data_IF_177059398884
#
_entry.id   IF_177059398884
#
_cell.length_a   1.000
_cell.length_b   1.000
_cell.length_c   1.000
_cell.angle_alpha   90.00
_cell.angle_beta   90.00
_cell.angle_gamma   90.00
#
_symmetry.space_group_name_H-M   'P 1'
#
loop_
_entity.id
_entity.type
_entity.pdbx_description
1 polymer ?
#
# COMPACT_ATOMS: atom_id res chain seq x y z
N UNK A 1 33.77 25.27 44.59
CA UNK A 1 34.96 25.34 43.53
C UNK A 1 33.68 25.30 42.32
N UNK A 2 34.27 26.71 41.71
CA UNK A 2 32.53 26.83 40.80
C UNK A 2 33.13 26.60 39.13
N UNK A 3 32.98 25.99 38.56
CA UNK A 3 33.11 25.21 36.81
C UNK A 3 32.65 26.03 36.24
N UNK A 4 33.81 27.01 35.65
CA UNK A 4 33.35 28.41 34.41
C UNK A 4 32.86 27.68 33.17
N UNK A 5 31.58 28.02 32.91
CA UNK A 5 31.23 27.75 31.45
C UNK A 5 32.10 28.79 30.77
N UNK A 6 32.82 27.81 29.69
CA UNK A 6 33.44 28.43 28.61
C UNK A 6 31.98 29.10 27.75
N UNK A 7 32.58 30.41 27.43
CA UNK A 7 30.91 30.68 26.17
C UNK A 7 32.22 31.69 24.99
N UNK A 8 31.82 30.85 23.97
CA UNK A 8 32.66 31.32 23.14
C UNK A 8 31.35 32.29 22.21
N UNK A 9 32.22 34.01 21.96
CA UNK A 9 31.46 34.80 21.35
C UNK A 9 31.55 35.00 20.06
N UNK A 10 30.78 34.62 19.39
CA UNK A 10 30.89 35.13 18.21
C UNK A 10 30.84 36.94 17.47
N UNK A 11 31.54 37.45 16.58
CA UNK A 11 31.17 38.76 15.91
C UNK A 11 30.11 39.32 15.68
N UNK A 12 29.05 39.15 16.00
CA UNK A 12 27.73 39.41 15.36
C UNK A 12 26.58 39.51 16.49
N UNK A 13 26.50 39.19 18.05
CA UNK A 13 26.22 39.19 18.85
C UNK A 13 25.03 38.73 19.18
N UNK A 14 24.51 37.69 18.11
CA UNK A 14 23.28 36.52 18.65
C UNK A 14 23.41 35.73 19.66
N UNK A 15 22.97 36.37 20.71
CA UNK A 15 22.89 34.99 22.16
C UNK A 15 21.80 33.73 21.18
N UNK A 16 22.54 32.79 21.10
CA UNK A 16 22.17 31.44 20.98
C UNK A 16 22.21 31.03 21.98
N UNK A 17 21.02 31.09 22.64
CA UNK A 17 20.82 30.07 23.71
C UNK A 17 20.13 28.63 23.70
N UNK A 18 20.95 27.88 23.68
CA UNK A 18 20.85 26.55 23.39
C UNK A 18 19.61 26.23 24.07
N UNK A 19 18.42 25.76 23.77
CA UNK A 19 17.54 25.08 25.05
C UNK A 19 18.42 24.02 25.84
N UNK A 20 18.81 24.29 26.34
CA UNK A 20 19.03 22.84 27.53
C UNK A 20 18.29 21.93 27.71
N UNK A 21 18.52 20.57 27.62
CA UNK A 21 17.66 19.28 27.46
C UNK A 21 16.18 19.31 28.26
N UNK A 22 15.00 19.85 27.52
CA UNK A 22 13.98 19.68 28.49
C UNK A 22 13.65 18.22 28.96
N UNK A 23 13.36 17.86 30.01
CA UNK A 23 12.81 17.09 31.09
C UNK A 23 11.93 16.37 30.22
N UNK A 24 11.82 15.84 29.47
CA UNK A 24 10.96 14.60 29.12
C UNK A 24 11.38 13.62 27.69
N UNK A 25 12.88 13.32 27.76
CA UNK A 25 13.29 12.59 26.48
C UNK A 25 13.01 11.52 26.52
N UNK A 26 12.17 10.55 25.95
CA UNK A 26 12.34 9.07 26.33
C UNK A 26 13.72 8.02 25.67
N UNK A 27 14.00 7.79 26.92
CA UNK A 27 15.89 6.72 26.54
C UNK A 27 15.52 5.78 25.70
N UNK A 28 16.66 5.52 24.97
CA UNK A 28 16.90 4.39 23.87
C UNK A 28 16.36 3.01 24.95
N UNK A 29 16.36 2.92 25.70
CA UNK A 29 16.10 1.35 26.52
C UNK A 29 14.60 1.81 26.62
N UNK A 30 14.27 2.89 27.11
CA UNK A 30 12.46 3.05 27.16
C UNK A 30 11.92 3.10 25.79
N UNK A 31 12.62 3.49 24.45
CA UNK A 31 12.06 3.42 22.99
C UNK A 31 11.74 1.72 23.00
N UNK A 32 12.58 1.11 23.14
CA UNK A 32 12.63 -0.50 22.70
C UNK A 32 11.70 -1.09 23.34
N UNK A 33 11.43 -0.36 25.05
CA UNK A 33 10.12 -0.82 25.69
C UNK A 33 8.87 -0.72 25.14
N UNK A 34 8.82 0.43 24.66
CA UNK A 34 7.61 0.99 23.74
C UNK A 34 7.11 0.32 22.31
N UNK A 35 8.33 -0.17 22.10
CA UNK A 35 7.94 -1.17 20.86
C UNK A 35 7.87 -2.43 21.36
N UNK A 36 8.56 -3.47 21.77
CA UNK A 36 7.63 -4.43 22.79
C UNK A 36 6.15 -4.57 23.32
N UNK A 37 6.04 -2.81 23.91
CA UNK A 37 4.31 -2.63 23.92
C UNK A 37 3.72 -2.67 22.96
N UNK A 38 4.34 -1.83 21.63
CA UNK A 38 3.39 -1.99 20.59
C UNK A 38 3.19 -3.51 20.18
N UNK A 39 4.31 -4.02 20.08
CA UNK A 39 4.16 -5.68 19.93
C UNK A 39 2.87 -6.16 20.53
N UNK A 40 2.87 -6.06 22.11
CA UNK A 40 1.70 -6.27 22.35
C UNK A 40 0.22 -6.11 21.72
N UNK A 41 0.31 -4.93 21.53
CA UNK A 41 -0.75 -3.92 20.72
C UNK A 41 -1.35 -4.75 19.65
N UNK A 42 -0.25 -5.28 19.05
CA UNK A 42 -0.56 -5.59 17.36
C UNK A 42 -1.04 -7.03 17.86
N UNK A 43 -0.31 -7.73 18.38
CA UNK A 43 -0.86 -9.45 18.63
C UNK A 43 -2.29 -9.25 19.50
N UNK A 44 -3.20 -7.81 20.01
CA UNK A 44 -4.22 -7.95 20.37
C UNK A 44 -4.90 -7.63 19.06
N UNK A 45 -4.37 -7.40 17.68
CA UNK A 45 -5.22 -6.24 16.62
C UNK A 45 -5.54 -4.94 17.52
N UNK A 46 -5.25 -4.16 18.39
CA UNK A 46 -5.28 -2.69 18.44
C UNK A 46 -3.98 -1.88 17.69
N UNK A 47 -4.70 -2.25 16.03
CA UNK A 47 -3.68 -1.67 14.92
C UNK A 47 -3.07 -0.34 15.40
N UNK A 48 -4.82 0.36 15.95
CA UNK A 48 -4.50 1.72 15.70
C UNK A 48 -3.41 2.55 17.08
N UNK A 49 -3.18 1.66 18.35
CA UNK A 49 -2.40 1.59 19.10
C UNK A 49 -0.88 1.52 19.07
N UNK A 50 -0.90 0.42 18.22
CA UNK A 50 0.47 -0.51 17.82
C UNK A 50 1.05 0.72 16.56
N UNK A 51 0.33 1.42 16.03
CA UNK A 51 1.24 2.51 15.01
C UNK A 51 1.61 3.64 15.66
N UNK A 52 1.11 3.92 16.80
CA UNK A 52 1.27 5.11 17.19
C UNK A 52 2.65 4.53 18.44
N UNK A 53 2.46 3.92 18.80
CA UNK A 53 3.63 3.57 19.28
C UNK A 53 4.69 2.89 18.91
N UNK A 54 4.68 2.29 17.56
CA UNK A 54 5.84 2.07 16.87
C UNK A 54 6.35 3.57 16.21
N UNK A 55 5.70 4.40 15.97
CA UNK A 55 6.29 5.57 15.46
C UNK A 55 7.06 6.63 16.61
N UNK A 56 6.47 6.71 17.73
CA UNK A 56 7.07 6.87 18.72
C UNK A 56 8.51 6.61 19.22
N UNK A 57 8.67 5.12 19.19
CA UNK A 57 9.72 4.67 19.08
C UNK A 57 10.44 4.26 18.16
N UNK A 58 10.04 4.38 17.16
CA UNK A 58 10.89 4.84 15.85
C UNK A 58 11.66 5.68 16.04
N UNK A 59 10.74 6.99 15.91
CA UNK A 59 11.85 8.65 16.29
C UNK A 59 12.52 8.43 16.99
N UNK A 60 12.29 8.23 18.30
CA UNK A 60 13.46 7.99 18.77
C UNK A 60 15.43 7.12 18.96
N UNK A 61 14.37 6.04 18.39
CA UNK A 61 15.91 4.77 17.81
C UNK A 61 16.19 5.17 16.80
N UNK A 62 15.71 6.53 15.70
CA UNK A 62 16.12 6.92 14.44
C UNK A 62 17.27 8.21 14.75
N UNK A 63 16.74 8.46 15.80
CA UNK A 63 17.33 10.50 16.48
C UNK A 63 19.05 9.55 16.95
N UNK A 64 18.46 8.67 17.24
CA UNK A 64 20.00 7.89 18.16
C UNK A 64 20.94 7.42 16.90
N UNK A 65 20.41 6.54 16.02
CA UNK A 65 21.30 6.00 15.51
C UNK A 65 21.93 6.61 14.18
N UNK A 66 20.51 7.50 13.51
CA UNK A 66 20.20 7.88 12.14
C UNK A 66 19.22 6.66 11.24
N UNK A 67 18.74 7.25 10.43
CA UNK A 67 17.21 6.51 9.42
C UNK A 67 18.02 5.49 9.38
N UNK A 68 19.35 5.28 8.27
CA UNK A 68 19.73 4.44 7.36
C UNK A 68 20.51 3.19 7.97
N UNK A 69 20.75 3.35 9.54
CA UNK A 69 21.32 2.28 10.24
C UNK A 69 20.80 0.73 10.39
N UNK A 70 21.39 -0.26 10.58
CA UNK A 70 20.39 -1.25 9.85
C UNK A 70 19.83 -1.94 11.33
N UNK A 71 19.81 -1.49 12.23
CA UNK A 71 19.38 -1.71 13.29
C UNK A 71 18.06 -1.33 13.48
N UNK A 72 17.63 -0.29 12.61
CA UNK A 72 16.35 -0.44 12.80
C UNK A 72 15.27 -0.94 11.62
N UNK A 73 15.80 -2.23 10.87
CA UNK A 73 14.77 -2.54 9.84
C UNK A 73 14.11 -3.19 10.45
N UNK A 74 14.34 -3.56 11.73
CA UNK A 74 13.25 -4.79 12.69
C UNK A 74 12.05 -3.62 12.78
N UNK A 75 12.42 -2.58 13.49
CA UNK A 75 11.61 -1.38 13.69
C UNK A 75 10.45 -0.49 13.03
N UNK A 76 11.16 -0.51 11.37
CA UNK A 76 10.46 -0.15 10.17
C UNK A 76 9.68 -1.35 9.43
N UNK A 77 9.77 -2.67 9.46
CA UNK A 77 9.08 -3.27 9.39
C UNK A 77 7.84 -3.56 10.21
N UNK A 78 8.18 -3.99 12.07
CA UNK A 78 6.98 -4.01 12.06
C UNK A 78 5.92 -2.76 12.26
N UNK A 79 6.24 -1.50 12.32
CA UNK A 79 6.02 -0.30 11.92
C UNK A 79 4.74 -0.35 10.34
N UNK A 80 5.87 -0.66 9.84
CA UNK A 80 5.35 -0.78 7.77
C UNK A 80 4.05 -1.92 8.06
N UNK A 81 4.73 -3.02 9.19
CA UNK A 81 3.36 -4.07 8.99
C UNK A 81 1.99 -4.03 10.31
N UNK A 82 2.14 -3.10 10.50
CA UNK A 82 1.21 -2.73 11.51
C UNK A 82 0.57 -1.24 10.82
N UNK A 83 0.93 -0.60 9.84
CA UNK A 83 0.35 0.21 9.25
C UNK A 83 -0.38 -0.46 8.32
N UNK A 84 -0.09 -1.46 7.51
CA UNK A 84 -0.96 -2.17 6.72
C UNK A 84 -1.99 -2.87 7.48
N UNK A 85 -2.06 -3.47 8.28
CA UNK A 85 -3.15 -3.94 8.63
C UNK A 85 -3.95 -3.37 9.39
N UNK A 86 -3.59 -1.80 9.70
CA UNK A 86 -4.86 -1.23 10.32
C UNK A 86 -5.51 -0.48 8.58
N UNK A 87 -4.56 -0.71 7.73
CA UNK A 87 -4.78 0.36 6.65
C UNK A 87 -6.25 -0.88 5.57
N UNK A 88 -5.82 -2.38 5.76
CA UNK A 88 -6.66 -3.43 5.66
C UNK A 88 -7.96 -3.19 6.73
N UNK A 89 -7.96 -3.13 8.19
CA UNK A 89 -8.87 -2.91 8.85
C UNK A 89 -9.92 -1.77 8.42
N UNK A 90 -9.54 -0.60 8.10
CA UNK A 90 -10.14 0.63 7.39
C UNK A 90 -10.49 0.49 5.99
N UNK A 91 -9.98 -0.26 4.99
CA UNK A 91 -10.66 -0.68 3.70
C UNK A 91 -11.94 -1.14 3.49
N UNK A 92 -11.96 -2.03 4.81
CA UNK A 92 -13.26 -3.07 4.55
C UNK A 92 -13.50 -3.56 3.31
N UNK A 93 -12.73 -3.42 2.47
CA UNK A 93 -12.64 -3.80 1.24
C UNK A 93 -12.34 -5.39 0.93
N UNK A 94 -11.26 -6.04 1.54
CA UNK A 94 -10.67 -6.81 1.76
C UNK A 94 -10.42 -7.70 3.17
N UNK A 95 -11.35 -8.71 3.17
CA UNK A 95 -11.26 -10.28 4.27
C UNK A 95 -10.75 -10.19 3.74
N UNK A 96 -8.51 -10.15 3.94
CA UNK A 96 -7.97 -10.89 3.33
C UNK A 96 -7.78 -11.57 1.63
N UNK A 97 -7.12 -10.64 0.66
CA UNK A 97 -6.69 -10.68 -0.57
C UNK A 97 -5.93 -12.45 -0.88
N UNK A 98 -5.58 -12.98 -0.27
CA UNK A 98 -5.23 -13.82 -0.06
C UNK A 98 -5.72 -14.74 1.76
N UNK A 99 -6.71 -16.05 1.33
CA UNK A 99 -6.58 -16.01 2.50
C UNK A 99 -5.61 -16.93 3.10
N UNK A 100 -4.96 -16.79 4.29
CA UNK A 100 -3.66 -17.77 4.53
C UNK A 100 -4.34 -19.07 4.91
N UNK A 101 -4.00 -20.35 4.30
CA UNK A 101 -4.58 -21.38 4.72
C UNK A 101 -4.57 -21.65 6.12
N UNK A 102 -6.17 -21.76 6.27
CA UNK A 102 -6.45 -20.74 7.20
C UNK A 102 -6.21 -21.10 8.53
N UNK A 103 -5.80 -20.31 9.64
CA UNK A 103 -5.52 -20.27 10.69
C UNK A 103 -6.52 -19.39 11.61
N UNK A 104 -7.75 -19.48 12.05
CA UNK A 104 -8.31 -19.13 13.31
C UNK A 104 -8.05 -17.18 12.98
N UNK A 105 -9.72 -17.02 12.97
CA UNK A 105 -10.42 -15.84 13.91
C UNK A 105 -11.25 -14.81 13.80
N UNK A 106 -12.40 -14.55 14.23
CA UNK A 106 -13.26 -13.99 13.18
C UNK A 106 -13.83 -12.80 14.69
N UNK A 107 -14.95 -11.83 14.09
CA UNK A 107 -15.80 -10.86 14.14
C UNK A 107 -15.28 -9.69 15.36
N UNK A 108 -16.14 -8.88 14.72
CA UNK A 108 -16.81 -7.50 15.71
C UNK A 108 -16.55 -6.20 15.76
N UNK A 109 -17.38 -5.52 14.96
CA UNK A 109 -17.46 -3.93 14.31
C UNK A 109 -17.67 -3.00 15.48
N UNK A 110 -17.36 -1.41 15.57
CA UNK A 110 -17.49 -0.75 15.80
C UNK A 110 -16.87 0.88 16.73
N UNK A 111 -16.75 2.02 15.97
CA UNK A 111 -16.09 3.46 15.96
C UNK A 111 -15.29 3.75 17.28
N UNK A 112 -14.48 4.91 17.66
CA UNK A 112 -14.66 6.32 16.15
C UNK A 112 -12.59 6.34 16.19
N UNK A 113 -13.26 7.77 15.21
CA UNK A 113 -12.19 8.09 14.69
C UNK A 113 -10.69 8.95 15.71
N UNK A 114 -9.36 9.13 15.29
CA UNK A 114 -8.72 10.03 15.38
C UNK A 114 -7.87 10.32 14.44
N UNK A 115 -7.52 11.56 14.25
CA UNK A 115 -6.81 12.76 13.17
C UNK A 115 -5.51 12.12 13.05
N UNK A 116 -4.70 11.96 12.22
CA UNK A 116 -3.12 12.57 12.05
C UNK A 116 -2.74 12.62 10.57
N UNK A 117 -2.37 13.56 9.78
CA UNK A 117 -2.09 13.77 8.58
C UNK A 117 -0.56 14.80 8.60
N UNK A 118 0.25 13.26 8.27
CA UNK A 118 1.84 13.68 8.57
C UNK A 118 1.99 14.10 6.87
N UNK A 119 2.10 15.23 6.44
CA UNK A 119 3.36 15.86 6.05
C UNK A 119 3.72 17.15 6.58
N UNK A 120 4.81 17.20 7.14
CA UNK A 120 5.40 18.08 7.94
C UNK A 120 5.05 19.46 8.14
N UNK A 121 4.65 19.49 9.84
CA UNK A 121 5.36 20.70 10.75
C UNK A 121 5.05 22.03 9.99
N UNK A 122 3.92 22.78 10.18
CA UNK A 122 3.79 24.00 10.24
C UNK A 122 2.63 24.27 11.12
N UNK A 123 2.98 25.06 12.35
CA UNK A 123 2.27 25.84 13.01
C UNK A 123 1.93 27.13 12.75
N UNK A 124 0.44 27.35 12.74
CA UNK A 124 -0.31 28.22 12.78
C UNK A 124 -1.90 27.92 12.35
N UNK A 125 -2.63 28.25 13.87
CA UNK A 125 -3.73 28.11 13.90
C UNK A 125 -4.63 29.03 13.43
N UNK A 126 -5.53 28.56 12.88
CA UNK A 126 -7.31 29.05 13.13
C UNK A 126 -8.19 28.39 12.78
N UNK A 127 -8.98 27.99 13.62
CA UNK A 127 -10.34 27.30 13.79
C UNK A 127 -11.74 27.62 12.81
N UNK A 128 -12.01 26.80 11.86
CA UNK A 128 -13.43 27.01 11.72
C UNK A 128 -13.77 25.61 10.68
N UNK A 129 -14.65 25.06 12.23
CA UNK A 129 -15.44 23.50 11.41
C UNK A 129 -16.13 23.40 10.13
N UNK A 130 -16.40 22.58 9.77
CA UNK A 130 -17.66 22.20 9.06
C UNK A 130 -17.47 20.68 8.70
N UNK A 131 -18.37 19.40 9.24
CA UNK A 131 -18.78 18.22 8.73
C UNK A 131 -19.04 18.06 7.66
N UNK A 132 -18.14 17.24 6.69
CA UNK A 132 -18.80 16.21 5.75
C UNK A 132 -17.84 14.57 5.93
N UNK A 133 -18.49 13.74 6.51
CA UNK A 133 -18.18 12.48 6.19
C UNK A 133 -17.85 12.23 5.09
N UNK A 134 -17.28 12.14 4.19
CA UNK A 134 -16.67 10.86 3.11
C UNK A 134 -15.57 9.89 3.32
N UNK A 135 -16.32 8.36 3.49
CA UNK A 135 -15.32 7.31 3.55
C UNK A 135 -14.64 7.28 2.14
N UNK A 136 -13.29 7.97 2.19
CA UNK A 136 -12.53 7.95 1.75
C UNK A 136 -11.19 6.81 1.95
N UNK A 137 -10.94 5.89 2.30
CA UNK A 137 -9.90 4.93 2.19
C UNK A 137 -8.89 5.69 1.88
N UNK A 138 -7.94 6.78 2.06
CA UNK A 138 -6.84 7.79 1.92
C UNK A 138 -5.80 6.57 1.41
N UNK A 139 -5.69 6.34 0.09
CA UNK A 139 -4.70 5.44 -0.74
C UNK A 139 -3.08 5.82 0.18
N UNK A 140 -2.81 7.05 0.71
CA UNK A 140 -2.02 7.42 1.56
C UNK A 140 -1.80 6.21 2.97
N UNK A 141 -2.74 5.77 3.71
CA UNK A 141 -2.35 4.45 4.63
C UNK A 141 -1.75 3.31 4.17
N UNK A 142 -1.66 3.31 3.06
CA UNK A 142 -1.42 1.92 1.94
C UNK A 142 0.37 2.46 1.81
N UNK A 143 0.09 3.54 0.88
CA UNK A 143 1.36 4.11 0.64
C UNK A 143 2.41 4.62 2.06
N UNK A 144 2.37 4.97 2.88
CA UNK A 144 3.20 4.95 4.45
C UNK A 144 3.43 3.52 4.71
N UNK A 145 2.95 2.59 4.51
CA UNK A 145 3.21 1.35 4.95
C UNK A 145 3.90 0.43 3.92
N UNK A 146 4.34 0.73 2.41
CA UNK A 146 5.09 0.49 1.55
C UNK A 146 6.06 1.43 2.21
N UNK A 147 6.52 2.70 2.09
CA UNK A 147 7.50 3.29 2.70
C UNK A 147 8.13 2.96 3.48
N UNK A 148 7.35 2.55 4.72
CA UNK A 148 8.07 1.86 5.78
C UNK A 148 8.89 0.46 5.80
N UNK A 149 7.81 -0.35 4.60
CA UNK A 149 8.64 -1.81 4.57
C UNK A 149 9.40 -1.82 3.39
N UNK A 150 9.58 -1.05 2.27
CA UNK A 150 10.81 -0.65 1.22
C UNK A 150 12.02 -0.18 1.46
N UNK A 151 11.98 0.53 2.78
CA UNK A 151 12.92 0.58 3.61
C UNK A 151 13.37 0.09 4.83
N UNK A 152 12.55 -0.76 5.00
CA UNK A 152 13.49 -2.18 5.73
C UNK A 152 13.59 -2.97 5.34
N UNK A 153 12.90 -3.44 3.61
CA UNK A 153 14.00 -4.22 2.72
C UNK A 153 15.54 -3.81 2.53
N UNK A 154 15.56 -2.54 2.20
CA UNK A 154 16.58 -2.15 1.71
C UNK A 154 17.88 -2.46 3.04
N UNK A 155 17.00 -1.82 4.20
CA UNK A 155 18.23 -1.76 5.52
C UNK A 155 18.35 -3.58 5.61
N UNK A 156 17.70 -4.75 5.40
CA UNK A 156 17.91 -5.92 5.64
C UNK A 156 18.82 -6.71 4.12
N UNK A 157 18.50 -5.78 3.14
CA UNK A 157 19.58 -5.92 1.91
C UNK A 157 21.15 -5.86 2.42
N UNK A 158 21.23 -4.50 3.19
CA UNK A 158 22.42 -3.96 3.36
C UNK A 158 23.53 -5.11 4.89
N UNK A 159 22.38 -5.36 5.47
CA UNK A 159 22.50 -5.81 6.49
C UNK A 159 23.26 -7.33 5.89
N UNK A 160 22.94 -8.04 4.96
CA UNK A 160 23.11 -9.22 4.28
C UNK A 160 24.48 -8.87 3.69
N UNK A 161 24.73 -7.68 2.92
CA UNK A 161 25.19 -6.87 2.14
C UNK A 161 26.75 -7.23 3.50
N UNK A 162 26.75 -6.49 4.47
CA UNK A 162 28.17 -6.40 5.35
C UNK A 162 28.16 -7.45 6.12
N UNK A 163 26.88 -8.71 6.48
CA UNK A 163 27.25 -10.24 6.43
C UNK A 163 28.05 -10.67 5.23
N UNK A 164 28.04 -10.44 4.13
CA UNK A 164 28.65 -11.39 3.20
C UNK A 164 29.90 -10.42 2.75
N UNK A 165 30.45 -9.56 3.20
CA UNK A 165 31.97 -8.93 3.60
C UNK A 165 32.08 -7.73 2.22
N UNK A 166 30.87 -7.60 1.58
CA UNK A 166 30.92 -6.90 0.45
C UNK A 166 30.58 -5.55 0.48
N UNK A 167 30.86 -4.72 1.54
CA UNK A 167 30.58 -3.24 1.94
C UNK A 167 31.91 -2.88 2.11
N UNK A 168 32.67 -2.24 1.01
CA UNK A 168 33.83 -1.05 1.27
C UNK A 168 33.34 0.16 1.89
N UNK A 169 33.96 0.21 3.20
CA UNK A 169 34.43 1.70 4.25
C UNK A 169 33.00 1.53 5.45
N UNK A 170 33.20 0.88 6.92
CA UNK A 170 32.99 1.09 7.85
C UNK A 170 33.84 0.48 8.73
N UNK A 171 33.79 1.35 9.95
CA UNK A 171 34.92 1.04 11.04
C UNK A 171 34.78 0.10 11.89
N UNK A 172 35.92 -0.12 12.16
CA UNK A 172 36.44 -1.57 12.96
C UNK A 172 35.68 -1.89 14.08
N UNK A 173 34.05 -1.30 14.64
CA UNK A 173 33.84 -1.38 15.77
C UNK A 173 32.37 -2.25 15.69
N UNK A 174 32.24 -2.26 14.47
CA UNK A 174 30.83 -3.28 14.14
C UNK A 174 30.84 -4.75 13.90
N UNK A 175 31.76 -5.34 14.35
CA UNK A 175 32.39 -6.84 13.90
C UNK A 175 31.18 -7.84 15.35
N UNK A 176 30.16 -7.34 15.43
CA UNK A 176 29.59 -8.14 16.04
C UNK A 176 28.95 -9.64 15.54
N UNK A 177 30.11 -10.32 15.80
CA UNK A 177 29.42 -11.87 15.91
C UNK A 177 29.11 -12.48 14.68
N UNK A 178 29.64 -12.82 13.95
CA UNK A 178 29.26 -13.73 12.25
C UNK A 178 28.77 -15.02 13.08
N UNK A 179 27.82 -15.45 12.40
CA UNK A 179 26.92 -16.79 12.84
C UNK A 179 26.15 -17.11 11.62
N UNK A 180 26.30 -17.62 11.02
CA UNK A 180 25.23 -18.40 9.42
C UNK A 180 23.81 -17.92 9.74
N UNK A 181 23.54 -18.67 11.16
CA UNK A 181 22.28 -18.01 11.51
C UNK A 181 21.58 -16.65 11.41
N UNK A 182 22.42 -16.16 11.52
CA UNK A 182 22.30 -14.60 11.37
C UNK A 182 21.63 -14.02 9.96
N UNK A 183 22.69 -14.81 9.05
CA UNK A 183 21.97 -14.47 7.59
C UNK A 183 20.54 -15.20 7.21
N UNK A 184 20.62 -16.12 8.09
CA UNK A 184 19.06 -17.17 7.28
C UNK A 184 18.25 -16.47 7.96
N UNK A 185 18.23 -15.82 9.22
CA UNK A 185 17.42 -15.12 9.68
C UNK A 185 16.80 -13.62 9.48
N UNK A 186 17.58 -12.95 8.97
CA UNK A 186 17.59 -12.01 7.92
C UNK A 186 16.97 -12.46 6.71
N UNK A 187 17.65 -13.36 6.08
CA UNK A 187 16.51 -13.84 4.36
C UNK A 187 15.77 -13.84 5.18
N UNK A 188 14.63 -14.79 6.15
CA UNK A 188 13.38 -15.11 6.45
C UNK A 188 13.14 -13.65 5.98
N UNK A 189 13.49 -12.56 6.97
CA UNK A 189 12.74 -11.26 7.57
C UNK A 189 12.26 -10.29 6.04
N UNK A 190 13.90 -10.49 5.38
CA UNK A 190 13.41 -10.41 3.96
C UNK A 190 12.45 -10.35 2.77
N UNK A 191 12.41 -11.72 3.28
CA UNK A 191 11.62 -12.64 2.43
C UNK A 191 9.86 -12.32 2.72
N UNK A 192 9.67 -12.13 3.81
CA UNK A 192 8.73 -11.46 4.35
C UNK A 192 8.05 -10.33 4.13
N UNK A 193 9.26 -9.46 4.24
CA UNK A 193 9.07 -8.23 3.72
C UNK A 193 8.60 -7.88 2.20
N UNK A 194 9.36 -8.39 1.44
CA UNK A 194 8.79 -9.06 -0.05
C UNK A 194 7.25 -9.30 0.16
N UNK A 195 7.01 -10.50 1.01
CA UNK A 195 5.44 -10.69 0.92
C UNK A 195 5.04 -9.57 1.01
N UNK A 196 4.90 -8.66 1.69
CA UNK A 196 3.97 -7.93 2.27
C UNK A 196 4.31 -6.55 1.08
N UNK A 197 5.07 -6.50 0.55
CA UNK A 197 5.05 -5.41 -0.64
C UNK A 197 4.41 -6.02 -1.23
N UNK A 198 4.60 -6.94 -2.01
CA UNK A 198 3.51 -7.82 -2.90
C UNK A 198 2.07 -7.42 -2.81
N UNK A 199 1.68 -8.42 -1.54
CA UNK A 199 -0.07 -7.75 -0.87
C UNK A 199 -0.29 -6.11 -1.17
N UNK A 200 0.60 -5.21 -0.33
CA UNK A 200 0.28 -4.25 -0.58
C UNK A 200 -0.09 -3.72 -2.20
N UNK A 201 1.11 -4.15 -3.15
CA UNK A 201 0.96 -3.99 -4.32
C UNK A 201 -0.16 -4.53 -4.80
N UNK A 202 -0.68 -5.44 -5.00
CA UNK A 202 -2.36 -6.13 -5.04
C UNK A 202 -3.04 -5.76 -4.65
N UNK A 203 -3.53 -4.78 -3.46
CA UNK A 203 -4.50 -4.15 -2.97
C UNK A 203 -4.12 -2.49 -3.70
N UNK A 204 -2.92 -1.72 -4.05
CA UNK A 204 -3.53 -1.00 -5.04
C UNK A 204 -3.54 -1.13 -6.73
N UNK A 205 -3.77 -2.35 -6.90
CA UNK A 205 -4.00 -2.48 -8.15
C UNK A 205 -2.66 -2.75 -8.76
N UNK A 206 -1.38 -2.64 -8.62
CA UNK A 206 0.18 -2.53 -8.77
C UNK A 206 0.39 -3.81 -9.28
N UNK A 207 -0.29 -4.73 -10.18
CA UNK A 207 -0.10 -6.27 -10.10
C UNK A 207 1.28 -6.24 -10.98
N UNK A 208 2.22 -5.82 -11.40
CA UNK A 208 3.28 -5.58 -12.10
C UNK A 208 4.26 -5.64 -11.06
N UNK A 209 4.32 -4.72 -10.25
CA UNK A 209 5.31 -4.85 -9.06
C UNK A 209 4.85 -5.62 -8.14
N UNK A 210 3.47 -6.46 -7.63
CA UNK A 210 3.63 -7.39 -6.87
C UNK A 210 3.75 -9.23 -7.59
N UNK A 211 3.97 -8.84 -8.45
CA UNK A 211 4.74 -10.24 -9.22
C UNK A 211 6.34 -9.95 -9.19
N UNK A 212 6.62 -8.85 -8.90
CA UNK A 212 8.25 -8.99 -9.10
C UNK A 212 8.61 -9.18 -7.39
N UNK A 213 7.96 -8.67 -6.54
CA UNK A 213 8.09 -9.01 -5.08
C UNK A 213 7.45 -10.23 -4.87
N UNK A 214 6.73 -10.88 -4.99
CA UNK A 214 6.23 -12.23 -4.46
C UNK A 214 6.99 -12.75 -5.06
N UNK A 215 8.12 -12.93 -6.75
CA UNK A 215 8.91 -13.30 -7.03
C UNK A 215 10.39 -13.47 -5.79
N UNK A 216 10.57 -12.17 -5.83
CA UNK A 216 11.42 -12.24 -4.81
C UNK A 216 11.34 -12.89 -3.53
N UNK A 217 10.17 -13.07 -3.06
CA UNK A 217 9.52 -13.39 -1.64
C UNK A 217 9.82 -15.69 -2.21
N UNK A 218 9.35 -15.75 -2.88
CA UNK A 218 9.50 -16.94 -3.40
C UNK A 218 10.60 -17.43 -3.94
N UNK A 219 11.94 -16.79 -4.48
CA UNK A 219 12.98 -17.42 -4.79
C UNK A 219 14.14 -17.25 -3.27
N UNK A 220 13.54 -16.33 -2.31
CA UNK A 220 14.20 -16.60 -1.21
C UNK A 220 13.66 -17.59 -0.27
N UNK A 221 12.43 -17.79 -0.37
CA UNK A 221 11.65 -19.19 0.83
C UNK A 221 12.13 -20.67 0.13
N UNK A 222 12.40 -20.54 -1.09
CA UNK A 222 12.71 -21.67 -1.81
C UNK A 222 14.19 -22.00 -1.31
N UNK A 223 14.74 -21.38 -0.95
CA UNK A 223 16.66 -21.48 -0.60
C UNK A 223 16.49 -21.41 1.29
N UNK A 224 15.28 -21.37 1.66
CA UNK A 224 15.55 -21.47 3.19
C UNK A 224 14.81 -22.69 3.54
N UNK A 225 13.14 -22.79 3.34
CA UNK A 225 12.22 -23.79 3.31
C UNK A 225 12.27 -25.20 2.75
N UNK A 226 12.09 -25.86 3.06
CA UNK A 226 11.96 -27.51 2.49
C UNK A 226 10.79 -27.40 1.75
N UNK A 227 10.37 -28.10 0.58
CA UNK A 227 9.42 -28.08 0.02
C UNK A 227 7.27 -28.36 0.67
N UNK A 228 7.74 -29.00 1.23
CA UNK A 228 7.02 -29.65 2.28
C UNK A 228 5.97 -28.27 3.31
N UNK A 229 6.70 -27.09 3.11
CA UNK A 229 6.32 -25.49 3.84
C UNK A 229 5.14 -25.01 3.41
N UNK A 230 4.16 -24.64 4.51
CA UNK A 230 3.08 -23.95 4.06
C UNK A 230 3.32 -23.05 3.37
N UNK A 231 5.06 -21.94 3.82
CA UNK A 231 5.30 -20.83 3.22
C UNK A 231 5.69 -20.74 1.76
N UNK A 232 6.17 -22.68 1.19
CA UNK A 232 6.21 -22.20 -0.18
C UNK A 232 5.08 -22.33 -1.01
N UNK A 233 3.64 -23.67 -0.62
CA UNK A 233 2.61 -23.48 -1.30
C UNK A 233 1.97 -22.00 -1.11
N UNK A 234 2.18 -21.17 -0.50
CA UNK A 234 1.50 -19.81 -0.17
C UNK A 234 2.14 -19.11 -1.19
N UNK A 235 3.74 -18.70 -1.22
CA UNK A 235 4.34 -17.89 -1.82
C UNK A 235 3.89 -18.45 -3.65
N UNK A 236 3.72 -19.74 -4.08
CA UNK A 236 3.64 -20.06 -5.56
C UNK A 236 1.85 -19.35 -5.32
N UNK A 237 0.99 -19.97 -4.60
CA UNK A 237 -0.16 -19.35 -5.07
C UNK A 237 -0.40 -17.89 -5.01
N UNK A 238 0.21 -16.84 -4.06
CA UNK A 238 0.20 -15.48 -4.17
C UNK A 238 0.63 -15.04 -5.35
N UNK A 239 2.22 -15.45 -6.14
CA UNK A 239 2.28 -15.26 -7.17
C UNK A 239 1.46 -15.59 -8.39
N UNK A 240 1.05 -17.02 -8.56
CA UNK A 240 -0.01 -17.06 -9.34
C UNK A 240 -1.51 -16.40 -9.25
N UNK A 241 -1.32 -16.28 -8.27
CA UNK A 241 -2.72 -14.64 -8.22
C UNK A 241 -2.20 -13.63 -8.72
N UNK A 242 -0.97 -13.19 -8.82
CA UNK A 242 -0.56 -11.89 -9.42
C UNK A 242 -0.66 -11.76 -10.88
N UNK A 243 -0.32 -13.07 -11.43
CA UNK A 243 -0.11 -13.98 -12.51
C UNK A 243 -1.67 -13.24 -13.18
N UNK A 244 -2.67 -13.74 -12.47
CA UNK A 244 -3.70 -14.22 -13.00
C UNK A 244 -4.33 -12.68 -13.38
N UNK A 245 -4.35 -11.56 -12.36
CA UNK A 245 -4.44 -10.51 -12.46
C UNK A 245 -4.11 -9.47 -13.73
N UNK A 246 -2.87 -9.84 -14.43
CA UNK A 246 -2.48 -9.22 -15.76
C UNK A 246 -2.76 -9.76 -16.81
N UNK A 247 -3.55 -10.94 -16.75
CA UNK A 247 -4.73 -10.96 -18.30
C UNK A 247 -3.93 -11.40 -19.32
N UNK A 248 -2.62 -11.54 -19.30
CA UNK A 248 -1.43 -12.32 -20.18
C UNK A 248 -1.89 -13.64 -20.79
N UNK A 249 -1.61 -14.22 -21.99
CA UNK A 249 -2.20 -15.57 -22.10
C UNK A 249 -1.01 -16.44 -22.14
N UNK A 250 0.32 -15.40 -22.48
CA UNK A 250 1.25 -16.68 -21.76
C UNK A 250 2.01 -16.80 -20.32
N UNK A 251 0.97 -15.42 -19.99
CA UNK A 251 0.92 -15.22 -18.22
C UNK A 251 0.44 -16.19 -17.34
N UNK A 252 -0.63 -16.29 -17.90
CA UNK A 252 -1.69 -17.39 -17.82
C UNK A 252 -0.99 -19.28 -17.29
N UNK A 253 -0.47 -19.78 -18.30
CA UNK A 253 0.40 -20.91 -18.20
C UNK A 253 1.04 -21.12 -17.44
N UNK A 254 2.08 -19.75 -16.69
CA UNK A 254 2.68 -19.67 -15.79
C UNK A 254 1.98 -19.72 -14.37
N UNK A 255 0.66 -19.03 -13.98
CA UNK A 255 0.31 -19.04 -13.37
C UNK A 255 -0.36 -20.53 -13.10
N UNK A 256 -0.76 -21.33 -13.85
CA UNK A 256 -1.23 -23.02 -13.54
C UNK A 256 0.12 -23.58 -13.37
N UNK A 257 1.79 -23.47 -13.83
CA UNK A 257 2.59 -23.61 -13.30
C UNK A 257 2.92 -23.34 -11.71
N UNK A 258 2.55 -22.60 -11.55
CA UNK A 258 2.79 -21.79 -10.03
C UNK A 258 1.66 -22.83 -9.08
N UNK A 259 0.48 -22.82 -9.56
CA UNK A 259 -0.41 -23.36 -8.66
C UNK A 259 0.00 -25.10 -8.97
N UNK A 260 0.46 -25.78 -9.61
CA UNK A 260 1.00 -26.72 -9.69
C UNK A 260 2.05 -27.45 -8.65
N UNK A 261 2.98 -26.19 -8.81
CA UNK A 261 3.55 -26.31 -7.67
C UNK A 261 3.62 -25.75 -6.22
N UNK A 262 2.21 -25.38 -5.52
CA UNK A 262 1.55 -25.28 -4.50
C UNK A 262 1.02 -26.44 -4.28
N UNK A 263 0.22 -27.28 -5.27
CA UNK A 263 -0.52 -28.59 -4.91
C UNK A 263 0.76 -29.85 -5.04
N UNK A 264 2.04 -29.49 -5.42
CA UNK A 264 2.90 -30.24 -5.33
C UNK A 264 3.71 -30.33 -3.64
N UNK A 265 3.96 -29.14 -3.67
CA UNK A 265 4.10 -28.90 -2.03
C UNK A 265 2.76 -29.41 -0.78
N UNK A 266 1.82 -28.99 -1.36
CA UNK A 266 0.50 -29.78 -0.18
C UNK A 266 0.46 -31.08 -0.19
N UNK A 267 0.73 -31.50 -1.61
CA UNK A 267 0.73 -33.18 -1.77
C UNK A 267 1.92 -33.79 -0.72
N UNK A 268 2.75 -33.38 -0.33
CA UNK A 268 3.73 -33.62 -0.12
C UNK A 268 4.20 -33.71 1.35
N UNK A 269 3.22 -32.46 1.85
CA UNK A 269 3.22 -32.18 3.20
C UNK A 269 1.70 -33.15 3.53
N UNK A 270 0.97 -33.87 2.75
CA UNK A 270 -0.17 -34.78 3.04
C UNK A 270 0.61 -35.98 3.37
N UNK A 271 1.43 -36.42 2.58
CA UNK A 271 2.20 -37.84 3.06
C UNK A 271 3.10 -37.92 4.26
N UNK A 272 2.97 -36.29 4.39
CA UNK A 272 4.76 -36.34 5.94
C UNK A 272 3.12 -36.40 7.21
N UNK A 273 2.48 -35.93 7.03
CA UNK A 273 1.35 -35.96 7.93
C UNK A 273 0.46 -37.48 8.45
N UNK A 274 0.52 -38.05 6.93
CA UNK A 274 -0.18 -39.77 7.03
C UNK A 274 1.08 -40.69 7.73
N UNK A 275 2.22 -40.45 7.69
CA UNK A 275 3.21 -41.12 7.82
C UNK A 275 3.33 -40.81 9.39
N UNK A 276 2.94 -39.57 9.90
CA UNK A 276 3.04 -38.70 11.95
C UNK A 276 2.28 -39.91 12.38
N UNK A 277 2.82 -39.91 13.78
CA UNK A 277 2.33 -40.81 14.38
C UNK A 277 2.24 -40.16 15.68
N UNK A 278 1.11 -39.09 15.06
CA UNK A 278 -0.04 -37.56 16.07
C UNK A 278 -1.09 -38.10 16.44
N UNK A 279 -1.75 -37.89 17.48
CA UNK A 279 -2.98 -38.54 17.96
C UNK A 279 -4.03 -38.38 17.14
N UNK A 280 -4.58 -39.46 16.20
CA UNK A 280 -5.78 -39.58 15.48
C UNK A 280 -6.45 -38.38 15.14
N UNK A 281 -7.26 -37.98 16.20
CA UNK A 281 -7.87 -36.79 16.19
C UNK A 281 -7.59 -35.19 15.39
N UNK A 282 -6.12 -35.32 15.73
CA UNK A 282 -5.29 -33.80 15.38
C UNK A 282 -4.86 -34.02 13.99
N UNK A 283 -4.84 -35.37 13.38
CA UNK A 283 -3.79 -36.03 12.48
C UNK A 283 -5.13 -35.74 11.20
N UNK A 284 -6.25 -35.87 11.74
CA UNK A 284 -7.47 -36.22 11.01
C UNK A 284 -8.01 -35.00 10.49
N UNK A 285 -8.14 -33.72 11.07
CA UNK A 285 -8.11 -32.48 10.94
C UNK A 285 -7.18 -31.83 10.11
N UNK A 286 -6.23 -32.27 10.60
CA UNK A 286 -4.64 -31.26 9.58
C UNK A 286 -4.90 -32.14 8.35
N UNK A 287 -5.07 -33.26 7.60
CA UNK A 287 -5.56 -33.97 6.54
C UNK A 287 -6.35 -33.06 5.99
N UNK A 288 -7.67 -33.32 6.58
CA UNK A 288 -9.13 -33.11 5.93
C UNK A 288 -8.63 -31.52 5.46
N UNK A 289 -8.40 -30.87 6.59
CA UNK A 289 -7.55 -29.27 5.98
C UNK A 289 -6.90 -29.04 4.51
N UNK A 290 -5.76 -30.11 4.73
CA UNK A 290 -5.14 -30.61 3.35
C UNK A 290 -5.80 -30.69 2.19
N UNK A 291 -6.78 -31.26 2.49
CA UNK A 291 -7.35 -32.37 1.28
C UNK A 291 -8.72 -30.97 0.64
N UNK A 292 -9.28 -29.70 1.72
CA UNK A 292 -9.40 -28.98 1.07
C UNK A 292 -9.17 -28.04 0.33
N UNK A 293 -8.07 -27.47 0.92
CA UNK A 293 -6.95 -26.42 0.28
C UNK A 293 -6.60 -27.63 -1.41
N UNK A 294 -5.72 -28.60 -1.07
CA UNK A 294 -6.21 -29.35 -2.83
C UNK A 294 -7.39 -29.27 -3.65
N UNK A 295 -8.29 -29.19 -3.11
CA UNK A 295 -9.69 -29.19 -3.57
C UNK A 295 -9.60 -28.37 -4.73
N UNK A 296 -10.00 -27.24 -3.66
CA UNK A 296 -9.67 -25.77 -3.95
C UNK A 296 -8.76 -24.91 -5.07
N UNK A 297 -7.58 -25.68 -4.94
CA UNK A 297 -6.37 -25.38 -6.14
C UNK A 297 -6.65 -26.22 -7.42
N UNK A 298 -7.16 -27.13 -7.49
CA UNK A 298 -7.49 -27.84 -8.39
C UNK A 298 -8.98 -27.41 -9.08
N UNK A 299 -9.40 -26.93 -8.41
CA UNK A 299 -10.49 -26.38 -9.66
C UNK A 299 -9.41 -25.10 -9.58
N UNK A 300 -9.64 -24.34 -9.25
CA UNK A 300 -8.25 -23.29 -9.70
C UNK A 300 -7.60 -23.42 -11.02
N UNK A 301 -7.01 -24.51 -11.29
CA UNK A 301 -6.48 -24.87 -12.60
C UNK A 301 -7.45 -25.22 -13.52
N UNK A 302 -8.49 -26.31 -13.14
CA UNK A 302 -9.93 -25.87 -14.30
C UNK A 302 -10.47 -24.86 -14.72
N UNK A 303 -10.49 -23.83 -13.60
CA UNK A 303 -10.78 -22.45 -14.25
C UNK A 303 -9.72 -21.77 -15.06
N UNK A 304 -9.13 -21.78 -14.86
CA UNK A 304 -7.68 -21.30 -15.32
C UNK A 304 -7.59 -21.93 -16.63
N UNK A 305 -7.82 -23.33 -17.10
CA UNK A 305 -7.70 -23.88 -17.98
C UNK A 305 -8.72 -23.92 -19.21
N UNK A 306 -10.14 -23.56 -18.34
CA UNK A 306 -11.35 -22.94 -19.15
C UNK A 306 -10.60 -21.54 -19.86
N UNK A 307 -10.55 -21.63 -21.12
CA UNK A 307 -10.70 -20.59 -22.11
C UNK A 307 -11.41 -19.51 -21.62
N UNK A 308 -10.86 -18.27 -21.74
CA UNK A 308 -11.69 -17.09 -21.61
C UNK A 308 -12.63 -17.03 -22.85
N UNK A 309 -13.77 -17.28 -22.98
CA UNK A 309 -15.05 -17.29 -23.71
C UNK A 309 -14.24 -15.79 -23.65
N UNK A 310 -13.59 -15.24 -24.25
CA UNK A 310 -14.14 -13.67 -24.64
C UNK A 310 -15.47 -13.77 -24.14
N UNK A 311 -16.06 -12.54 -23.30
CA UNK A 311 -16.96 -12.02 -22.90
C UNK A 311 -17.29 -11.01 -23.84
N UNK A 312 -17.48 -11.68 -25.36
CA UNK A 312 -18.12 -11.44 -26.44
C UNK A 312 -19.54 -10.24 -25.78
N UNK A 313 -19.42 -9.42 -24.93
CA UNK A 313 -20.59 -8.54 -24.70
C UNK A 313 -21.27 -8.87 -26.20
N UNK A 314 -22.58 -9.69 -26.11
CA UNK A 314 -23.29 -9.54 -26.56
C UNK A 314 -23.90 -8.34 -26.78
N UNK A 315 -23.32 -7.14 -27.01
CA UNK A 315 -24.45 -6.25 -27.75
C UNK A 315 -25.55 -6.38 -28.06
N UNK A 316 -26.58 -6.48 -27.69
CA UNK A 316 -27.61 -6.48 -27.95
C UNK A 316 -27.48 -5.96 -29.36
N UNK A 317 -27.67 -6.43 -30.83
CA UNK A 317 -27.72 -6.01 -32.44
C UNK A 317 -28.75 -4.84 -32.33
N UNK A 318 -28.21 -4.04 -31.54
CA UNK A 318 -29.08 -2.29 -32.06
C UNK A 318 -29.10 -2.97 -33.54
N UNK A 319 -28.72 -2.99 -34.28
CA UNK A 319 -29.30 -3.27 -36.21
C UNK A 319 -30.12 -4.28 -36.17
N UNK A 320 -30.61 -4.80 -35.89
CA UNK A 320 -31.86 -5.78 -35.31
C UNK A 320 -33.10 -5.01 -34.57
N UNK A 321 -32.76 -4.37 -34.15
CA UNK A 321 -33.60 -3.29 -33.30
C UNK A 321 -34.33 -2.63 -34.36
N UNK A 322 -33.47 -1.66 -34.83
CA UNK A 322 -33.95 -0.64 -36.02
C UNK A 322 -33.93 -0.58 -36.96
N UNK A 323 -34.24 -2.29 -37.71
CA UNK A 323 -34.84 -2.79 -38.83
C UNK A 323 -36.18 -3.13 -38.89
N UNK A 324 -36.51 -3.35 -37.62
CA UNK A 324 -38.17 -3.81 -37.91
C UNK A 324 -39.07 -2.94 -37.51
N UNK A 325 -39.02 -1.99 -37.11
CA UNK A 325 -39.68 -1.06 -36.62
C UNK A 325 -40.28 0.18 -37.48
N UNK A 326 -40.45 0.06 -38.65
CA UNK A 326 -41.18 1.67 -39.84
C UNK A 326 -41.49 2.44 -38.91
N UNK A 327 -42.26 2.48 -37.90
CA UNK A 327 -42.84 3.32 -36.82
C UNK A 327 -41.80 4.29 -36.02
N UNK A 328 -40.36 3.65 -35.63
CA UNK A 328 -39.53 4.09 -34.73
C UNK A 328 -38.70 5.31 -35.30
N UNK A 329 -38.74 5.05 -36.89
CA UNK A 329 -37.91 5.96 -37.89
C UNK A 329 -39.04 7.10 -38.36
N UNK A 330 -40.59 6.88 -38.25
CA UNK A 330 -41.39 7.91 -38.51
C UNK A 330 -41.06 8.88 -37.00
N UNK A 331 -41.09 8.21 -35.87
CA UNK A 331 -41.39 9.22 -34.86
C UNK A 331 -39.78 9.41 -34.47
N UNK A 332 -38.53 9.14 -34.94
CA UNK A 332 -37.23 10.03 -34.87
C UNK A 332 -37.58 11.27 -35.81
N UNK A 333 -38.01 10.74 -36.84
CA UNK A 333 -37.99 11.83 -37.87
C UNK A 333 -38.48 13.22 -37.91
N UNK A 334 -39.63 12.88 -37.15
CA UNK A 334 -40.92 13.73 -36.53
C UNK A 334 -40.32 14.65 -35.49
N UNK A 335 -39.63 13.59 -34.35
CA UNK A 335 -38.76 14.32 -33.30
C UNK A 335 -37.64 15.63 -33.96
N UNK A 336 -37.00 15.02 -35.16
CA UNK A 336 -36.07 16.17 -35.84
C UNK A 336 -36.44 16.95 -36.44
N UNK A 337 -37.68 16.68 -37.28
CA UNK A 337 -38.34 17.94 -37.63
C UNK A 337 -38.51 19.10 -36.68
N UNK A 338 -39.14 18.26 -35.83
CA UNK A 338 -39.88 19.62 -34.65
C UNK A 338 -38.64 20.15 -33.72
N UNK A 339 -37.35 19.48 -33.71
CA UNK A 339 -36.07 20.15 -33.15
C UNK A 339 -35.60 21.55 -33.68
N UNK A 340 -36.23 22.74 -34.09
CA UNK A 340 -35.64 23.75 -34.55
C UNK A 340 -36.22 24.47 -34.01
N UNK A 341 -36.91 24.60 -33.09
CA UNK A 341 -36.62 26.15 -32.27
C UNK A 341 -35.92 25.81 -31.05
N UNK A 342 -34.90 26.39 -30.87
CA UNK A 342 -33.94 26.63 -29.89
C UNK A 342 -33.55 28.18 -29.67
N UNK A 343 -34.29 28.92 -30.08
CA UNK A 343 -34.65 30.22 -29.80
C UNK A 343 -35.58 30.54 -28.88
N UNK A 344 -36.18 29.98 -27.91
CA UNK A 344 -37.03 30.32 -27.10
C UNK A 344 -36.99 29.68 -25.25
N UNK A 345 -35.56 29.85 -25.12
CA UNK A 345 -34.71 29.05 -23.89
C UNK A 345 -33.71 30.38 -23.25
N UNK A 346 -33.73 31.30 -24.56
CA UNK A 346 -32.89 32.26 -23.48
C UNK A 346 -34.02 33.45 -23.05
N UNK A 347 -34.60 32.83 -21.30
CA UNK A 347 -35.31 33.59 -20.92
C UNK A 347 -34.29 35.00 -20.10
N UNK A 348 -35.03 36.15 -20.86
CA UNK A 348 -34.29 37.26 -20.43
C UNK A 348 -34.70 37.31 -18.85
N UNK A 349 -34.18 38.19 -18.12
CA UNK A 349 -34.20 38.73 -17.05
C UNK A 349 -35.00 39.79 -17.03
N UNK A 350 -36.47 40.31 -16.61
CA UNK A 350 -37.42 41.14 -16.87
C UNK A 350 -36.77 42.46 -16.04
N UNK A 351 -36.83 43.40 -16.72
CA UNK A 351 -36.27 44.80 -16.07
C UNK A 351 -37.87 45.59 -15.93
N UNK A 352 -38.31 46.15 -14.64
CA UNK A 352 -39.50 46.84 -14.91
C UNK A 352 -38.84 48.20 -15.07
N UNK A 353 -39.80 49.15 -15.79
CA UNK A 353 -39.68 50.60 -16.21
C UNK A 353 -40.53 51.41 -15.28
N UNK A 354 -39.86 52.26 -14.62
CA UNK A 354 -40.39 53.74 -14.27
C UNK A 354 -39.67 54.93 -14.42
N UNK A 355 -39.65 55.61 -15.59
CA UNK A 355 -39.43 57.05 -15.36
C UNK A 355 -38.58 57.84 -14.88
N UNK A 356 -37.93 58.43 -15.56
CA UNK A 356 -37.46 59.67 -14.71
C UNK A 356 -35.65 60.01 -15.74
N UNK A 357 -35.58 60.82 -16.80
CA UNK A 357 -34.55 61.64 -16.80
C UNK A 357 -34.38 62.52 -15.87
N UNK A 358 -32.88 63.75 -15.60
CA UNK A 358 -31.52 62.94 -16.49
C UNK A 358 -30.39 62.94 -16.04
N UNK A 359 -29.44 62.64 -17.00
CA UNK A 359 -27.79 63.58 -16.50
C UNK A 359 -26.69 63.34 -16.20
N UNK A 360 -25.60 63.19 -16.85
CA UNK A 360 -23.94 63.74 -16.67
C UNK A 360 -22.80 62.76 -16.08
N UNK A 361 -22.04 62.45 -17.33
CA UNK A 361 -20.46 62.17 -17.44
C UNK A 361 -20.12 61.23 -16.30
N UNK A 362 -18.67 60.40 -16.81
CA UNK A 362 -17.77 61.04 -17.67
C UNK A 362 -16.83 59.31 -16.95
N UNK A 363 -15.89 59.44 -18.39
CA UNK A 363 -14.41 58.71 -18.23
C UNK A 363 -14.22 57.41 -17.85
N UNK A 364 -14.16 56.73 -18.81
CA UNK A 364 -12.62 56.46 -19.73
C UNK A 364 -11.83 55.49 -19.02
N UNK A 365 -11.60 53.90 -19.75
CA UNK A 365 -10.61 53.85 -20.69
C UNK A 365 -9.51 53.14 -20.43
N UNK A 366 -8.26 52.04 -20.33
CA UNK A 366 -8.33 51.11 -21.57
C UNK A 366 -8.00 49.83 -21.49
N UNK A 367 -8.03 48.94 -21.81
CA UNK A 367 -7.49 47.71 -22.29
C UNK A 367 -5.87 47.30 -22.21
N UNK A 368 -5.79 46.35 -22.02
CA UNK A 368 -4.67 45.08 -22.57
C UNK A 368 -5.31 44.09 -23.44
N UNK A 369 -4.73 44.39 -24.79
CA UNK A 369 -5.09 43.95 -25.87
C UNK A 369 -3.96 43.20 -27.02
N UNK A 370 -3.51 41.76 -26.84
CA UNK A 370 -3.22 41.01 -28.15
C UNK A 370 -1.76 41.12 -28.49
N UNK A 371 -1.14 39.49 -28.55
CA UNK A 371 -0.90 38.31 -29.31
C UNK A 371 -0.03 38.91 -30.23
N UNK A 372 0.94 37.38 -30.50
CA UNK A 372 1.13 35.96 -30.36
C UNK A 372 1.96 36.16 -32.30
N UNK A 373 3.18 35.45 -31.92
CA UNK A 373 3.22 34.56 -32.97
C UNK A 373 4.09 35.33 -34.06
N UNK A 374 5.42 34.56 -34.49
CA UNK A 374 6.34 33.63 -34.44
C UNK A 374 7.38 33.55 -35.14
N UNK A 375 8.53 33.16 -35.43
CA UNK A 375 9.47 32.43 -36.50
C UNK A 375 10.42 33.45 -36.82
N UNK A 376 11.84 32.92 -37.12
CA UNK A 376 12.94 33.30 -38.16
C UNK A 376 13.90 34.03 -37.91
N UNK A 377 15.08 34.21 -37.61
CA UNK A 377 15.80 33.68 -38.33
C UNK A 377 17.75 33.72 -37.84
N UNK A 378 18.79 32.80 -37.92
CA UNK A 378 19.84 32.71 -37.64
C UNK A 378 20.89 33.57 -38.60
N UNK A 379 21.83 33.67 -37.64
CA UNK A 379 23.12 34.39 -38.39
C UNK A 379 23.42 35.59 -37.77
N UNK A 380 24.09 36.41 -37.21
CA UNK A 380 25.16 35.94 -36.81
C UNK A 380 25.70 36.18 -35.53
#
# INVERSE_FOLDING_TARGET
MVEKEMQEIDSNGVLYSFPGPSESELSLEEAYSVVNEADRLYYKKDYEKAVEKYSLALERIVREYGEGDVRNADVFYSYGRALFHLAVKRSGVFGGVVPPLKNHTDIGSAFPKPLFNSSRLCFSGDESSDEESEDMVKEDDFSIAWEALDFSRFLYQKMLDINRGVSEKSSEDQKMGFVEENSITIEKKLADTYDLLGEISLENENFQQALVDFQSSLDLKIKIYPLESSLISEAHYKLALALEFLQESDLREKAIEHIHWAIKSLEKRLEIEQKSKKGKEKQEKEESEIQDMLLELRQKIKELEKNPEKTVVKTPDFENIVRNSQDVKKTLLDIISNANDVNALVKKKKKSISNGLPNIDENQQINQVHKKTKIENSCN
#
